data_IF_093626981622
#
_entry.id   IF_093626981622
#
_cell.length_a   1.000
_cell.length_b   1.000
_cell.length_c   1.000
_cell.angle_alpha   90.00
_cell.angle_beta   90.00
_cell.angle_gamma   90.00
#
_symmetry.space_group_name_H-M   'P 1'
#
loop_
_entity.id
_entity.type
_entity.pdbx_description
1 polymer ?
#
# COMPACT_ATOMS: atom_id res chain seq x y z
N UNK A 1 21.18 11.55 6.87
CA UNK A 1 20.92 10.48 7.69
C UNK A 1 20.12 10.97 8.24
N UNK A 2 18.48 10.68 8.68
CA UNK A 2 17.43 11.28 9.49
C UNK A 2 17.81 10.44 10.48
N UNK A 3 18.24 10.59 12.07
CA UNK A 3 17.76 10.08 13.39
C UNK A 3 16.54 10.46 13.57
N UNK A 4 15.48 9.44 13.37
CA UNK A 4 14.55 9.32 14.27
C UNK A 4 13.71 8.03 14.95
N UNK A 5 13.05 8.41 16.06
CA UNK A 5 12.66 7.47 16.99
C UNK A 5 11.99 6.04 16.47
N UNK A 6 11.71 5.94 15.19
CA UNK A 6 11.22 5.42 13.84
C UNK A 6 12.12 4.95 13.08
N UNK A 7 13.20 5.21 13.17
CA UNK A 7 14.15 4.80 12.52
C UNK A 7 15.01 3.34 12.59
N UNK A 8 14.96 2.39 13.57
CA UNK A 8 15.11 1.68 14.08
C UNK A 8 13.83 0.34 13.76
N UNK A 9 12.99 0.88 13.52
CA UNK A 9 12.04 0.01 12.78
C UNK A 9 11.82 -0.14 11.10
N UNK A 10 12.26 0.89 10.82
CA UNK A 10 13.06 0.88 9.24
C UNK A 10 14.12 0.10 9.14
N UNK A 11 15.08 0.21 9.75
CA UNK A 11 16.54 -0.46 9.22
C UNK A 11 15.63 -1.92 9.64
N UNK A 12 15.05 -2.59 9.88
CA UNK A 12 14.48 -4.03 9.85
C UNK A 12 13.61 -4.14 8.52
N UNK A 13 12.82 -2.93 7.76
CA UNK A 13 12.27 -3.27 6.92
C UNK A 13 13.55 -3.05 5.69
N UNK A 14 13.60 -4.41 5.27
CA UNK A 14 14.18 -4.20 3.66
C UNK A 14 13.80 -3.80 3.04
N UNK A 15 13.98 -2.89 1.90
CA UNK A 15 13.25 -2.34 1.50
C UNK A 15 13.78 -2.43 -0.20
N UNK A 16 13.06 -3.22 -1.23
CA UNK A 16 13.01 -4.09 -2.67
C UNK A 16 12.38 -3.32 -3.77
N UNK A 17 12.83 -2.60 -4.56
CA UNK A 17 12.09 -1.45 -5.66
C UNK A 17 12.19 -2.46 -6.58
N UNK A 18 11.40 -2.14 -7.87
CA UNK A 18 11.09 -2.84 -8.68
C UNK A 18 10.62 -2.03 -9.78
N UNK A 19 10.74 -1.48 -11.35
CA UNK A 19 10.55 -1.14 -11.90
C UNK A 19 10.91 0.53 -11.73
N UNK A 20 12.32 0.88 -11.33
CA UNK A 20 12.44 2.50 -10.64
C UNK A 20 12.98 3.37 -12.29
N UNK A 21 13.06 2.63 -13.25
CA UNK A 21 13.27 3.14 -14.66
C UNK A 21 11.72 4.08 -14.97
N UNK A 22 10.42 3.78 -14.94
CA UNK A 22 9.92 4.54 -14.75
C UNK A 22 10.16 6.11 -14.31
N UNK A 23 10.44 6.09 -12.85
CA UNK A 23 10.40 7.34 -11.89
C UNK A 23 12.19 7.71 -12.60
N UNK A 24 13.11 7.14 -12.75
CA UNK A 24 14.19 8.08 -12.99
C UNK A 24 14.13 8.96 -14.56
N UNK A 25 13.50 7.77 -15.67
CA UNK A 25 13.24 8.85 -16.65
C UNK A 25 12.55 9.56 -16.60
N UNK A 26 11.06 9.67 -15.94
CA UNK A 26 9.90 10.81 -15.58
C UNK A 26 10.67 11.84 -15.11
N UNK A 27 11.64 11.62 -13.78
CA UNK A 27 12.07 12.87 -13.09
C UNK A 27 12.77 14.15 -14.32
N UNK A 28 13.54 13.37 -15.20
CA UNK A 28 14.19 14.30 -16.20
C UNK A 28 13.22 15.25 -16.98
N UNK A 29 12.07 15.34 -16.99
CA UNK A 29 11.26 15.93 -17.50
C UNK A 29 9.53 16.84 -17.15
N UNK A 30 9.46 15.94 -16.22
CA UNK A 30 8.08 15.87 -15.68
C UNK A 30 7.90 15.94 -14.35
N UNK A 31 6.37 16.72 -14.02
CA UNK A 31 6.42 16.90 -12.71
C UNK A 31 5.69 15.42 -11.94
N UNK A 32 5.93 15.08 -11.56
CA UNK A 32 5.57 13.68 -10.62
C UNK A 32 4.45 13.69 -9.44
N UNK A 33 3.22 12.99 -9.67
CA UNK A 33 2.22 12.47 -9.08
C UNK A 33 2.20 10.89 -8.82
N UNK A 34 2.91 10.83 -7.59
CA UNK A 34 2.85 9.57 -7.20
C UNK A 34 2.15 8.75 -6.84
N UNK A 35 0.52 8.15 -7.20
CA UNK A 35 -0.36 7.37 -6.52
C UNK A 35 0.08 6.27 -6.41
N UNK A 36 -0.38 5.55 -4.62
CA UNK A 36 0.09 4.46 -4.09
C UNK A 36 -1.22 4.12 -3.15
N UNK A 37 -1.28 2.40 -3.30
CA UNK A 37 -2.05 2.38 -1.97
C UNK A 37 -1.75 2.25 -0.92
N UNK A 38 -2.47 2.10 0.10
CA UNK A 38 -2.11 2.16 1.64
C UNK A 38 -2.60 0.84 2.43
N UNK A 39 -1.28 0.10 2.92
CA UNK A 39 -1.09 -0.54 3.21
C UNK A 39 -1.35 -0.68 5.46
N UNK A 40 0.44 0.20 5.72
CA UNK A 40 0.79 0.64 6.61
C UNK A 40 0.95 1.70 6.92
N UNK A 41 1.22 2.42 8.49
CA UNK A 41 1.66 3.64 8.30
C UNK A 41 3.22 3.66 8.01
N UNK A 42 4.16 2.68 7.79
CA UNK A 42 5.45 2.66 7.14
C UNK A 42 5.59 3.36 5.94
N UNK A 43 3.98 3.19 4.92
CA UNK A 43 4.01 3.79 3.39
C UNK A 43 5.49 4.80 3.12
N UNK A 44 4.46 5.88 4.03
CA UNK A 44 4.98 7.61 4.21
C UNK A 44 6.16 7.44 4.35
N UNK A 45 6.53 6.60 4.83
CA UNK A 45 8.26 6.48 5.57
C UNK A 45 9.38 5.59 3.87
N UNK A 46 8.98 4.90 3.69
CA UNK A 46 8.91 3.42 2.94
C UNK A 46 9.23 3.89 1.41
N UNK A 47 8.43 4.41 0.76
CA UNK A 47 8.16 5.17 -0.48
C UNK A 47 9.19 5.97 -0.52
N UNK A 48 9.00 7.47 -0.07
CA UNK A 48 10.01 8.37 -0.14
C UNK A 48 11.80 7.80 0.54
N UNK A 49 12.03 7.21 1.11
CA UNK A 49 13.15 6.78 1.25
C UNK A 49 13.36 5.61 -0.04
N UNK A 50 12.77 4.79 -0.43
CA UNK A 50 13.22 4.34 -1.99
C UNK A 50 13.77 4.99 -2.95
N UNK A 51 12.89 6.12 -2.71
CA UNK A 51 13.37 7.56 -3.46
C UNK A 51 14.72 8.03 -3.35
N UNK A 52 15.00 8.41 -2.31
CA UNK A 52 15.55 9.17 -1.72
C UNK A 52 17.67 8.37 -1.97
N UNK A 53 17.31 6.51 -1.63
CA UNK A 53 18.21 5.76 -1.62
C UNK A 53 18.31 5.85 -2.81
N UNK A 54 18.08 6.17 -4.33
CA UNK A 54 17.97 5.99 -5.35
C UNK A 54 18.63 7.40 -6.22
N UNK A 55 18.65 8.47 -5.13
CA UNK A 55 19.49 10.08 -5.83
C UNK A 55 17.88 11.22 -6.67
N UNK A 56 16.59 10.22 -6.32
CA UNK A 56 15.32 10.93 -6.60
C UNK A 56 14.61 12.03 -5.52
N UNK A 57 14.53 13.00 -5.76
CA UNK A 57 14.00 13.92 -4.24
C UNK A 57 12.58 13.49 -4.44
N UNK A 58 12.83 12.90 -2.62
CA UNK A 58 11.40 12.58 -1.82
C UNK A 58 9.82 13.78 -2.20
N UNK A 59 8.97 13.02 -2.89
CA UNK A 59 7.66 13.97 -2.62
C UNK A 59 7.14 14.44 -1.72
N UNK A 60 6.64 15.83 -1.99
CA UNK A 60 5.46 16.08 -0.56
C UNK A 60 4.46 15.20 -0.49
N UNK A 61 3.93 15.19 0.94
CA UNK A 61 3.18 14.12 1.07
C UNK A 61 1.98 14.57 1.71
N UNK A 62 1.21 14.24 0.75
CA UNK A 62 -0.65 14.31 1.65
C UNK A 62 -1.37 13.30 2.82
N UNK A 63 -1.14 13.84 3.90
CA UNK A 63 -1.59 13.51 5.23
C UNK A 63 -3.03 13.70 5.77
N UNK A 64 -3.28 12.62 6.06
CA UNK A 64 -4.60 13.13 7.20
C UNK A 64 -4.39 13.89 8.05
N UNK A 65 -5.15 14.76 8.65
CA UNK A 65 -4.88 15.96 9.97
C UNK A 65 -4.90 15.42 11.19
N UNK A 66 -5.84 14.09 11.24
CA UNK A 66 -5.40 13.49 12.64
C UNK A 66 -4.33 12.68 12.90
N UNK A 67 -3.58 13.26 12.11
CA UNK A 67 -2.03 12.55 12.19
C UNK A 67 -1.07 13.23 12.41
N UNK A 68 -1.65 14.40 12.69
CA UNK A 68 -0.70 16.09 13.16
C UNK A 68 -0.97 16.30 14.77
N UNK A 69 -1.56 15.43 15.59
CA UNK A 69 -0.73 15.49 17.07
C UNK A 69 0.50 14.85 17.49
N UNK A 70 1.08 15.69 18.40
CA UNK A 70 2.06 14.66 19.25
C UNK A 70 3.15 14.81 18.39
N UNK A 71 3.75 13.21 18.81
CA UNK A 71 5.32 13.12 18.00
C UNK A 71 5.03 12.91 16.62
N UNK A 72 4.11 12.54 16.25
CA UNK A 72 3.39 12.32 15.12
C UNK A 72 3.40 13.26 14.19
N UNK A 73 3.00 14.20 14.50
CA UNK A 73 2.86 16.01 13.88
C UNK A 73 4.25 16.81 13.91
N UNK A 74 5.10 16.57 14.90
CA UNK A 74 6.53 17.00 14.70
C UNK A 74 7.31 16.05 13.30
N UNK A 75 6.78 14.79 13.29
CA UNK A 75 7.72 13.73 12.35
C UNK A 75 6.91 14.44 10.84
N UNK A 76 5.80 14.66 10.66
CA UNK A 76 5.06 15.30 9.22
C UNK A 76 5.48 16.29 9.37
N UNK A 77 6.08 17.54 10.25
CA UNK A 77 6.47 18.71 9.72
C UNK A 77 7.80 19.09 9.63
N UNK A 78 8.34 18.03 10.32
CA UNK A 78 10.00 18.34 10.38
C UNK A 78 10.68 17.27 9.48
N UNK A 79 10.12 16.23 8.87
CA UNK A 79 10.63 15.01 8.24
C UNK A 79 10.45 14.72 6.91
N UNK A 80 8.53 14.12 7.15
CA UNK A 80 7.89 13.93 6.03
C UNK A 80 7.56 15.30 4.80
N UNK A 81 7.59 16.66 5.63
CA UNK A 81 6.99 17.39 4.95
C UNK A 81 5.40 17.51 4.13
N UNK A 82 4.84 16.52 5.31
CA UNK A 82 3.35 16.41 4.81
C UNK A 82 2.29 17.74 5.23
N UNK A 83 1.44 17.43 4.21
CA UNK A 83 0.33 18.52 4.01
C UNK A 83 -0.83 17.94 4.42
N UNK A 84 -1.27 18.73 5.67
CA UNK A 84 -2.34 18.04 6.77
C UNK A 84 -3.99 18.17 5.85
N UNK A 85 -4.59 17.44 5.28
CA UNK A 85 -5.54 16.85 5.14
C UNK A 85 -7.25 16.91 5.49
N UNK A 86 -7.80 17.35 6.29
CA UNK A 86 -9.29 17.11 6.59
C UNK A 86 -9.96 15.80 5.66
N UNK A 87 -9.90 14.18 6.10
CA UNK A 87 -10.66 13.72 5.13
C UNK A 87 -12.39 13.69 5.15
N UNK A 88 -13.18 13.16 4.56
CA UNK A 88 -14.15 12.80 4.95
C UNK A 88 -15.50 14.42 5.09
N UNK A 89 -14.91 15.65 4.61
CA UNK A 89 -15.46 16.57 4.96
C UNK A 89 -16.47 16.76 3.79
N UNK A 90 -17.28 17.90 3.54
CA UNK A 90 -18.45 18.04 2.62
C UNK A 90 -18.41 19.09 2.34
N UNK A 91 -17.36 20.19 3.00
CA UNK A 91 -17.46 21.47 2.82
C UNK A 91 -17.16 21.98 1.60
N UNK A 92 -17.74 22.87 0.35
CA UNK A 92 -17.34 23.08 -0.69
C UNK A 92 -16.64 24.15 -0.17
N UNK A 93 -16.34 24.71 0.48
CA UNK A 93 -15.14 25.96 0.06
C UNK A 93 -14.26 25.54 1.10
N UNK A 94 -13.68 24.46 2.03
CA UNK A 94 -12.57 23.53 1.89
C UNK A 94 -12.10 22.70 0.84
N UNK A 95 -12.74 21.81 -0.10
CA UNK A 95 -12.93 21.18 -1.26
C UNK A 95 -12.16 22.17 -2.38
N UNK A 96 -12.54 23.28 -2.36
CA UNK A 96 -12.29 24.12 -3.30
C UNK A 96 -10.77 24.97 -3.18
N UNK A 97 -10.53 25.29 -1.82
CA UNK A 97 -9.21 25.14 -1.53
C UNK A 97 -8.52 24.81 -1.41
N UNK A 98 -8.63 23.03 -0.85
CA UNK A 98 -7.83 22.22 -0.99
C UNK A 98 -7.25 21.49 -2.29
N UNK A 99 -8.16 21.61 -3.45
CA UNK A 99 -7.97 21.24 -4.72
C UNK A 99 -6.82 22.82 -5.09
N UNK A 100 -7.31 23.90 -5.27
CA UNK A 100 -6.45 24.79 -5.61
C UNK A 100 -5.17 25.13 -5.00
N UNK A 101 -5.01 24.83 -3.38
CA UNK A 101 -3.91 24.55 -3.02
C UNK A 101 -2.60 23.28 -3.48
N UNK A 102 -3.45 21.92 -3.24
CA UNK A 102 -2.65 20.86 -4.04
C UNK A 102 -2.04 21.53 -5.46
N UNK A 103 -2.97 21.73 -6.63
CA UNK A 103 -2.51 22.46 -7.63
C UNK A 103 -1.17 22.95 -7.59
N UNK A 104 -1.46 23.96 -6.80
CA UNK A 104 -0.13 25.40 -6.58
C UNK A 104 0.90 24.69 -6.46
N UNK A 105 0.80 23.23 -5.33
CA UNK A 105 2.08 22.88 -5.07
C UNK A 105 2.56 22.02 -6.13
N UNK A 106 1.24 21.09 -6.99
CA UNK A 106 2.28 20.40 -8.05
C UNK A 106 3.13 21.10 -9.06
N UNK A 107 2.67 22.34 -8.98
CA UNK A 107 3.43 23.63 -9.67
C UNK A 107 5.40 23.31 -9.36
N UNK A 108 5.42 23.16 -8.28
CA UNK A 108 6.73 23.16 -7.71
C UNK A 108 7.49 22.10 -7.41
N UNK A 109 6.44 21.19 -6.74
CA UNK A 109 7.06 19.58 -6.03
C UNK A 109 6.32 18.97 -6.53
N UNK A 110 6.55 17.54 -6.54
CA UNK A 110 6.30 16.33 -6.55
C UNK A 110 5.38 16.37 -5.75
N UNK A 111 4.20 15.55 -5.92
CA UNK A 111 3.49 14.64 -4.64
C UNK A 111 2.57 13.03 -4.60
N UNK A 112 3.00 13.00 -3.17
CA UNK A 112 2.76 11.28 -2.90
C UNK A 112 1.59 11.61 -2.45
N UNK A 113 0.33 10.55 -2.87
CA UNK A 113 -0.47 10.43 -2.29
C UNK A 113 -1.48 8.97 -2.02
N UNK A 114 -2.63 9.05 -1.23
CA UNK A 114 -2.88 7.27 -1.67
C UNK A 114 -4.54 7.67 -2.12
N UNK A 115 -4.53 7.14 -2.91
CA UNK A 115 -6.42 7.63 -3.41
C UNK A 115 -7.09 6.86 -2.72
N UNK A 116 -7.18 5.78 -2.28
CA UNK A 116 -8.00 5.40 -1.35
C UNK A 116 -8.59 5.94 -0.31
N UNK A 117 -7.67 7.40 0.26
CA UNK A 117 -7.97 8.34 1.34
C UNK A 117 -7.85 7.21 2.80
N UNK A 118 -6.78 6.53 2.59
CA UNK A 118 -6.97 5.63 4.08
C UNK A 118 -6.14 4.23 3.95
N UNK A 119 -6.01 3.80 4.99
CA UNK A 119 -5.08 2.76 5.05
C UNK A 119 -6.27 1.99 4.84
N UNK A 120 -5.95 0.35 4.29
CA UNK A 120 -6.70 -0.62 3.70
C UNK A 120 -6.60 -1.59 4.99
N UNK A 121 -7.61 -1.36 6.16
CA UNK A 121 -8.13 -2.64 7.53
C UNK A 121 -8.57 -3.68 7.07
N UNK A 122 -8.84 -3.83 5.30
CA UNK A 122 -9.44 -5.63 5.25
C UNK A 122 -8.42 -6.10 4.35
N UNK A 123 -6.94 -5.32 4.04
CA UNK A 123 -6.39 -6.00 3.26
C UNK A 123 -6.44 -5.35 1.47
N UNK A 124 -8.04 -5.42 1.44
CA UNK A 124 -8.27 -5.26 -0.27
C UNK A 124 -7.64 -3.77 -0.82
N UNK A 125 -7.44 -3.79 -2.04
CA UNK A 125 -7.31 -2.74 -2.94
C UNK A 125 -8.77 -1.98 -2.89
N UNK A 126 -8.77 -0.69 -2.29
CA UNK A 126 -10.24 0.16 -1.92
C UNK A 126 -10.28 0.85 -3.40
N UNK A 127 -11.51 1.45 -3.93
CA UNK A 127 -11.48 2.26 -4.96
C UNK A 127 -11.05 3.57 -4.51
N UNK A 128 -10.21 4.00 -6.01
CA UNK A 128 -9.63 5.54 -5.40
C UNK A 128 -10.73 6.35 -6.29
N UNK A 129 -10.26 7.28 -4.72
CA UNK A 129 -11.23 8.78 -4.83
C UNK A 129 -10.52 9.64 -5.90
N UNK A 130 -11.77 10.53 -6.80
CA UNK A 130 -11.46 11.82 -7.48
C UNK A 130 -10.88 12.85 -6.81
N UNK A 131 -10.74 13.16 -5.69
CA UNK A 131 -10.81 14.06 -5.34
C UNK A 131 -9.19 14.94 -5.74
N UNK A 132 -8.42 13.98 -5.17
CA UNK A 132 -7.09 14.52 -5.36
C UNK A 132 -6.13 14.78 -6.77
N UNK A 133 -6.71 14.08 -7.32
CA UNK A 133 -6.90 13.12 -8.98
C UNK A 133 -7.25 14.57 -9.49
N UNK A 134 -8.64 15.39 -9.05
CA UNK A 134 -9.25 16.64 -9.55
C UNK A 134 -8.20 17.83 -9.75
N UNK A 135 -7.32 17.99 -8.45
CA UNK A 135 -6.41 18.48 -8.55
C UNK A 135 -4.94 18.89 -9.62
N UNK A 136 -4.98 17.66 -9.98
CA UNK A 136 -4.16 17.37 -10.74
C UNK A 136 -4.61 18.02 -12.17
N UNK A 137 -5.78 18.11 -12.41
CA UNK A 137 -6.05 19.02 -13.94
C UNK A 137 -5.93 20.54 -13.42
N UNK A 138 -6.92 20.71 -12.47
CA UNK A 138 -6.49 22.54 -12.25
C UNK A 138 -4.69 23.04 -11.72
N UNK A 139 -3.81 21.97 -11.90
CA UNK A 139 -2.45 22.09 -11.98
C UNK A 139 -2.34 23.29 -13.33
N UNK A 140 -2.99 23.06 -13.83
CA UNK A 140 -2.19 23.52 -15.57
C UNK A 140 -0.83 22.99 -15.57
N UNK A 141 0.00 21.72 -15.52
CA UNK A 141 0.64 21.58 -15.13
C UNK A 141 1.66 20.93 -16.56
N UNK A 142 1.60 21.10 -17.40
CA UNK A 142 2.08 20.42 -18.96
C UNK A 142 1.99 19.27 -18.81
N UNK A 143 3.40 18.86 -17.86
CA UNK A 143 4.29 17.64 -18.28
C UNK A 143 4.57 17.43 -17.15
N UNK A 144 2.91 17.31 -16.18
CA UNK A 144 2.16 16.34 -14.77
C UNK A 144 1.93 14.99 -15.41
N UNK A 145 2.93 13.94 -14.88
CA UNK A 145 2.24 12.32 -15.14
C UNK A 145 1.73 11.67 -13.60
N UNK A 146 1.15 10.84 -13.85
CA UNK A 146 0.91 9.95 -12.96
C UNK A 146 1.43 8.93 -12.70
N UNK A 147 2.92 8.49 -11.51
CA UNK A 147 2.81 7.48 -11.52
C UNK A 147 2.19 6.38 -10.67
N UNK A 148 1.67 5.18 -11.33
CA UNK A 148 0.95 4.52 -10.36
C UNK A 148 1.98 3.38 -9.29
N UNK A 149 1.77 3.38 -8.18
CA UNK A 149 3.16 2.58 -7.42
C UNK A 149 2.05 1.55 -6.57
N UNK A 150 2.66 0.47 -6.50
CA UNK A 150 2.87 -0.50 -5.66
C UNK A 150 3.58 -0.85 -4.45
N UNK A 151 2.65 -0.80 -3.15
CA UNK A 151 3.83 -1.03 -2.03
C UNK A 151 3.04 -2.60 -1.26
N UNK A 152 3.83 -3.51 -0.96
CA UNK A 152 3.45 -4.58 -0.77
C UNK A 152 4.71 -5.14 0.51
N UNK A 153 4.05 -6.15 1.39
CA UNK A 153 5.00 -6.45 2.84
C UNK A 153 4.65 -7.75 2.91
N UNK A 154 5.67 -8.52 3.41
CA UNK A 154 5.95 -9.96 3.54
C UNK A 154 4.88 -9.70 4.84
N UNK A 155 5.21 -8.92 5.85
CA UNK A 155 3.93 -8.82 7.24
C UNK A 155 4.38 -7.03 7.40
N UNK A 156 3.09 -6.58 7.44
CA UNK A 156 2.85 -5.95 7.76
C UNK A 156 2.59 -5.46 9.36
N UNK A 157 3.59 -4.95 10.05
CA UNK A 157 3.76 -4.65 11.51
C UNK A 157 2.67 -4.52 12.52
N UNK A 158 1.25 -3.52 11.90
CA UNK A 158 0.42 -3.09 13.11
C UNK A 158 -1.00 -4.00 12.31
N UNK A 159 -0.70 -5.25 11.57
CA UNK A 159 -1.58 -6.16 11.42
C UNK A 159 -2.61 -6.64 11.67
N UNK A 160 -2.69 -6.78 13.07
CA UNK A 160 -3.69 -7.40 14.33
C UNK A 160 -4.44 -6.04 14.49
N UNK A 161 -4.26 -5.16 14.66
CA UNK A 161 -4.69 -4.04 15.19
C UNK A 161 -5.59 -3.68 13.74
N UNK A 162 -5.52 -3.67 12.61
CA UNK A 162 -5.86 -3.25 11.24
C UNK A 162 -6.88 -4.50 11.53
N UNK A 163 -6.32 -5.39 11.72
CA UNK A 163 -7.77 -6.61 10.66
C UNK A 163 -8.99 -6.60 12.01
N UNK A 164 -8.53 -5.93 12.83
CA UNK A 164 -9.48 -5.81 14.40
C UNK A 164 -10.31 -4.86 13.86
N UNK A 165 -10.10 -3.87 13.81
CA UNK A 165 -10.74 -2.36 13.16
C UNK A 165 -11.54 -2.81 12.19
N UNK A 166 -11.81 -3.94 11.15
CA UNK A 166 -12.53 -3.77 10.05
C UNK A 166 -13.78 -4.80 11.23
N UNK A 167 -13.35 -5.76 12.37
CA UNK A 167 -14.35 -6.49 12.81
C UNK A 167 -15.14 -5.76 13.71
N UNK A 168 -14.90 -3.95 14.24
CA UNK A 168 -15.49 -3.39 15.52
C UNK A 168 -16.00 -1.88 14.85
N UNK A 169 -15.68 -1.89 13.50
CA UNK A 169 -15.83 -0.74 12.67
C UNK A 169 -15.49 0.63 13.38
N UNK A 170 -14.67 0.42 14.40
CA UNK A 170 -14.41 1.76 15.18
C UNK A 170 -12.54 1.95 15.41
N UNK A 171 -12.09 2.71 14.61
CA UNK A 171 -10.53 3.25 14.70
C UNK A 171 -9.90 3.07 15.89
N UNK A 172 -8.70 2.19 16.59
CA UNK A 172 -7.82 2.76 17.17
C UNK A 172 -7.36 3.68 17.31
N UNK A 173 -6.38 4.20 18.82
CA UNK A 173 -5.84 5.02 19.06
C UNK A 173 -4.54 4.89 18.63
N UNK A 174 -4.00 6.27 17.57
CA UNK A 174 -2.62 5.73 16.53
C UNK A 174 -1.18 5.13 17.77
N UNK A 175 -1.51 5.52 18.85
CA UNK A 175 -0.29 5.37 20.14
C UNK A 175 0.01 3.30 20.43
N UNK A 176 -1.40 3.10 20.16
CA UNK A 176 -1.59 1.66 20.31
C UNK A 176 -1.11 0.82 18.95
N UNK A 177 -1.31 1.35 17.95
CA UNK A 177 -0.52 0.86 16.45
C UNK A 177 0.85 0.92 16.50
N UNK A 178 1.48 2.31 17.08
CA UNK A 178 2.66 2.21 17.41
C UNK A 178 3.37 1.26 18.43
N UNK A 179 2.67 0.78 19.47
CA UNK A 179 3.19 -0.11 20.46
C UNK A 179 3.38 -0.92 19.83
N UNK A 180 2.34 -1.83 18.90
CA UNK A 180 2.24 -3.21 18.20
C UNK A 180 3.31 -2.79 17.35
N UNK A 181 3.51 -1.93 16.49
CA UNK A 181 4.88 -1.91 15.27
C UNK A 181 6.33 -1.92 16.20
N UNK A 182 6.44 -1.13 17.37
CA UNK A 182 7.53 -1.31 18.32
C UNK A 182 8.12 -2.90 18.39
N UNK A 183 6.81 -3.61 19.70
CA UNK A 183 6.90 -4.90 19.76
C UNK A 183 7.47 -5.73 18.77
N UNK A 184 6.71 -5.66 17.55
CA UNK A 184 7.05 -6.64 16.39
C UNK A 184 8.09 -6.07 16.24
N UNK A 185 8.88 -5.04 15.83
CA UNK A 185 10.03 -4.65 15.12
C UNK A 185 11.25 -5.01 15.86
N UNK A 186 11.09 -5.61 17.63
CA UNK A 186 11.88 -6.10 17.79
C UNK A 186 12.87 -7.59 17.00
N UNK A 187 11.85 -8.49 17.00
CA UNK A 187 12.06 -10.07 16.68
C UNK A 187 11.93 -10.25 15.02
N UNK A 188 11.59 -9.33 14.28
CA UNK A 188 10.99 -9.34 12.84
C UNK A 188 12.01 -8.64 11.59
N UNK A 189 12.38 -9.52 10.54
CA UNK A 189 12.82 -8.72 9.12
C UNK A 189 11.68 -8.74 8.24
N UNK A 190 11.02 -7.75 7.93
CA UNK A 190 10.48 -7.83 6.50
C UNK A 190 10.58 -6.72 5.55
N UNK A 191 10.57 -7.96 4.49
CA UNK A 191 10.47 -6.86 3.07
C UNK A 191 9.41 -5.93 2.94
N UNK A 192 9.71 -4.93 2.43
CA UNK A 192 8.69 -4.09 1.66
C UNK A 192 9.01 -3.79 -0.23
N UNK A 193 8.32 -4.10 -0.82
CA UNK A 193 8.00 -4.07 -2.32
C UNK A 193 7.73 -2.89 -2.50
N UNK A 194 8.35 -2.35 -3.15
CA UNK A 194 7.91 -1.21 -4.03
C UNK A 194 7.86 -0.77 -5.57
N UNK A 195 7.10 -0.99 -6.11
CA UNK A 195 6.73 -1.31 -7.85
C UNK A 195 6.40 -0.14 -8.54
N UNK A 196 7.21 0.54 -9.17
CA UNK A 196 6.79 1.65 -9.96
C UNK A 196 6.22 1.05 -11.43
N UNK A 197 5.55 1.87 -12.20
CA UNK A 197 4.71 1.39 -12.75
C UNK A 197 5.08 2.98 -13.88
N UNK A 198 4.56 2.48 -15.62
CA UNK A 198 4.56 3.82 -16.41
C UNK A 198 3.89 4.99 -16.05
N UNK A 199 4.33 5.96 -16.30
CA UNK A 199 3.74 7.29 -16.21
C UNK A 199 2.32 7.46 -17.05
N UNK A 200 1.31 7.61 -16.54
CA UNK A 200 0.03 7.87 -17.33
C UNK A 200 0.18 9.19 -17.23
N UNK A 201 0.23 10.07 -18.64
CA UNK A 201 -0.10 11.28 -19.14
C UNK A 201 -1.72 11.91 -18.75
N UNK A 202 -1.56 12.79 -17.98
CA UNK A 202 -2.98 13.67 -17.65
C UNK A 202 -3.52 13.64 -19.56
N UNK A 203 -4.28 13.36 -19.85
CA UNK A 203 -5.25 13.72 -21.26
C UNK A 203 -6.21 14.82 -21.17
N UNK A 204 -6.69 15.33 -22.01
CA UNK A 204 -7.70 16.87 -21.44
C UNK A 204 -8.79 16.29 -21.08
N UNK A 205 -8.86 15.65 -20.06
CA UNK A 205 -10.06 15.52 -18.90
C UNK A 205 -10.88 16.88 -18.78
N UNK A 206 -11.91 16.85 -19.29
CA UNK A 206 -12.73 17.91 -18.82
C UNK A 206 -14.29 18.07 -17.94
N UNK A 207 -14.51 16.26 -17.84
CA UNK A 207 -15.89 16.31 -17.05
C UNK A 207 -15.53 15.14 -16.13
N UNK A 208 -16.12 15.12 -14.91
CA UNK A 208 -16.55 14.29 -13.79
C UNK A 208 -16.18 12.75 -14.44
N UNK A 209 -16.83 11.82 -15.55
CA UNK A 209 -16.83 11.07 -15.96
C UNK A 209 -15.35 10.72 -16.24
N UNK A 210 -14.70 11.58 -16.96
CA UNK A 210 -12.72 11.74 -17.25
C UNK A 210 -12.19 11.55 -16.13
N UNK A 211 -12.66 12.25 -14.76
CA UNK A 211 -12.08 11.65 -13.64
C UNK A 211 -12.17 10.32 -13.08
N UNK A 212 -13.63 9.80 -13.58
CA UNK A 212 -13.75 8.98 -12.74
C UNK A 212 -12.85 7.89 -13.43
N UNK A 213 -13.02 7.85 -14.73
CA UNK A 213 -12.57 6.81 -15.69
C UNK A 213 -10.47 6.81 -15.67
N UNK A 214 -9.96 8.25 -14.88
CA UNK A 214 -8.69 8.07 -14.94
C UNK A 214 -8.60 7.29 -13.33
N UNK A 215 -9.40 7.46 -12.08
CA UNK A 215 -9.39 6.75 -10.67
C UNK A 215 -9.34 5.85 -11.60
N UNK A 216 -10.66 4.96 -12.13
CA UNK A 216 -10.43 3.40 -12.27
C UNK A 216 -8.54 2.83 -12.95
N UNK A 217 -8.35 3.91 -13.74
CA UNK A 217 -7.30 3.43 -14.48
C UNK A 217 -5.64 3.73 -13.48
N UNK A 218 -5.87 4.00 -13.09
CA UNK A 218 -4.71 4.52 -11.74
C UNK A 218 -5.00 3.23 -10.91
N UNK A 219 -6.19 3.03 -10.38
CA UNK A 219 -6.34 1.77 -9.16
C UNK A 219 -6.02 0.59 -9.74
N UNK A 220 -6.64 0.51 -11.06
CA UNK A 220 -6.16 -0.77 -11.94
C UNK A 220 -4.49 -1.02 -12.23
N UNK A 221 -3.88 -0.23 -12.50
CA UNK A 221 -2.69 0.16 -12.90
C UNK A 221 -1.99 -0.28 -11.19
N UNK A 222 -2.43 0.57 -10.29
CA UNK A 222 -1.94 0.13 -8.73
C UNK A 222 -2.07 -1.44 -8.40
N UNK A 223 -3.16 -2.37 -8.49
CA UNK A 223 -3.60 -3.30 -8.48
C UNK A 223 -2.54 -4.56 -9.33
N UNK A 224 -2.58 -3.98 -10.98
CA UNK A 224 -1.97 -5.17 -11.34
C UNK A 224 -0.04 -4.61 -10.88
N UNK A 225 0.27 -4.07 -10.80
CA UNK A 225 1.90 -3.82 -10.53
C UNK A 225 2.01 -4.36 -8.60
N UNK A 226 0.84 -4.69 -7.85
CA UNK A 226 0.83 -5.24 -6.70
C UNK A 226 1.91 -6.36 -6.60
N UNK A 227 2.52 -6.83 -5.71
CA UNK A 227 3.45 -7.68 -5.69
C UNK A 227 2.80 -8.85 -5.41
N UNK A 228 2.67 -9.83 -5.62
CA UNK A 228 2.35 -11.28 -4.52
C UNK A 228 2.81 -12.10 -3.78
N UNK A 229 2.70 -11.52 -2.48
CA UNK A 229 4.24 -12.09 -1.74
C UNK A 229 3.37 -14.08 -1.19
N UNK A 230 4.41 -14.64 -0.97
CA UNK A 230 4.24 -15.81 -0.41
C UNK A 230 3.20 -15.89 0.85
N UNK A 231 3.02 -14.81 2.05
CA UNK A 231 1.77 -14.76 2.89
C UNK A 231 0.87 -14.78 2.49
N UNK A 232 0.75 -13.95 1.40
CA UNK A 232 -0.67 -13.40 0.67
C UNK A 232 -1.70 -14.79 -0.36
N UNK A 233 -0.59 -15.55 -0.58
CA UNK A 233 -0.98 -17.27 -1.36
C UNK A 233 -1.24 -17.63 -0.48
N UNK A 234 -0.53 -18.28 0.68
CA UNK A 234 -0.53 -18.82 1.41
C UNK A 234 -1.86 -18.56 2.21
N UNK A 235 -1.92 -17.35 3.02
CA UNK A 235 -3.03 -17.43 3.38
C UNK A 235 -4.28 -17.56 2.78
N UNK A 236 -4.67 -17.16 1.31
CA UNK A 236 -5.49 -17.12 0.62
C UNK A 236 -5.99 -18.80 0.08
N UNK A 237 -4.71 -19.24 0.05
CA UNK A 237 -5.21 -21.48 0.26
C UNK A 237 -5.30 -21.81 1.16
N UNK A 238 -4.96 -21.23 2.42
CA UNK A 238 -5.54 -21.76 3.75
C UNK A 238 -7.08 -22.12 3.72
N UNK A 239 -7.75 -23.14 4.60
CA UNK A 239 -8.26 -23.77 5.34
C UNK A 239 -8.19 -23.65 6.70
N UNK A 240 -9.67 -23.92 7.54
CA UNK A 240 -9.69 -23.87 8.71
C UNK A 240 -8.09 -24.82 9.58
N UNK A 241 -7.87 -26.48 8.41
CA UNK A 241 -7.05 -26.81 9.16
C UNK A 241 -6.51 -27.96 7.83
N UNK A 242 -5.43 -27.79 7.34
CA UNK A 242 -4.76 -28.18 5.80
C UNK A 242 -3.86 -29.26 5.89
N UNK A 243 -3.29 -30.10 5.69
CA UNK A 243 -1.92 -30.82 5.37
C UNK A 243 -0.98 -29.65 4.69
N UNK A 244 0.43 -29.78 4.87
CA UNK A 244 1.14 -29.11 4.53
C UNK A 244 1.30 -29.18 2.53
N UNK A 245 0.94 -30.33 2.87
CA UNK A 245 1.09 -31.17 1.00
C UNK A 245 0.05 -30.30 0.06
N UNK A 246 -1.68 -30.74 0.56
CA UNK A 246 -2.62 -30.24 0.22
C UNK A 246 -2.76 -28.29 0.26
N UNK A 247 -2.29 -28.04 0.90
CA UNK A 247 -1.64 -26.33 1.21
C UNK A 247 -0.99 -26.17 -0.01
N UNK A 248 0.58 -26.77 -0.15
CA UNK A 248 1.62 -26.86 -1.26
C UNK A 248 0.31 -26.75 -2.89
N UNK A 249 -0.02 -28.05 -3.21
CA UNK A 249 -0.64 -27.96 -4.19
C UNK A 249 -1.79 -26.96 -4.57
N UNK A 250 -2.49 -26.68 -3.19
CA UNK A 250 -3.41 -24.96 -3.96
C UNK A 250 -3.12 -24.31 -3.77
N UNK A 251 -1.45 -23.90 -3.21
CA UNK A 251 -1.07 -22.91 -3.99
C UNK A 251 -0.14 -22.52 -5.26
N UNK A 252 -0.38 -23.80 -5.44
CA UNK A 252 0.10 -24.00 -7.33
C UNK A 252 -0.78 -23.47 -7.99
N UNK A 253 -1.90 -24.27 -7.67
CA UNK A 253 -3.03 -23.71 -8.84
C UNK A 253 -3.64 -22.50 -8.75
N UNK A 254 -3.08 -21.51 -7.26
CA UNK A 254 -3.37 -20.34 -7.22
C UNK A 254 -2.25 -19.60 -7.92
N UNK A 255 -1.20 -20.01 -7.65
CA UNK A 255 -0.03 -19.34 -8.75
C UNK A 255 0.01 -19.39 -10.27
N UNK A 256 -0.87 -20.54 -10.55
CA UNK A 256 -0.68 -20.83 -11.92
C UNK A 256 -1.89 -19.75 -12.69
N UNK A 257 -3.02 -19.46 -11.72
CA UNK A 257 -4.11 -18.77 -12.43
C UNK A 257 -4.08 -17.54 -11.98
N UNK A 258 -3.20 -17.23 -11.21
CA UNK A 258 -2.25 -15.19 -10.94
C UNK A 258 -1.40 -15.09 -12.12
N UNK A 259 -0.84 -16.22 -12.49
CA UNK A 259 0.42 -16.19 -13.82
C UNK A 259 -0.64 -16.06 -14.96
N UNK A 260 -1.39 -16.56 -15.30
CA UNK A 260 -1.80 -16.05 -16.79
C UNK A 260 -3.07 -15.29 -16.50
N UNK A 261 -3.09 -14.21 -15.45
CA UNK A 261 -3.40 -12.85 -15.50
C UNK A 261 -1.99 -11.92 -15.11
N UNK A 262 -0.68 -12.22 -15.74
CA UNK A 262 0.25 -11.89 -15.75
C UNK A 262 0.03 -10.95 -14.48
N UNK A 263 -0.10 -11.61 -12.86
CA UNK A 263 0.32 -10.57 -11.81
C UNK A 263 1.80 -10.47 -10.82
N UNK A 264 2.62 -9.82 -11.07
CA UNK A 264 3.38 -9.65 -10.46
C UNK A 264 3.85 -11.15 -9.20
N UNK A 265 4.33 -11.56 -9.56
CA UNK A 265 5.00 -12.53 -8.83
C UNK A 265 5.62 -12.92 -7.94
N UNK A 266 5.69 -12.84 -6.49
CA UNK A 266 7.21 -13.03 -5.84
C UNK A 266 7.04 -14.24 -5.33
N UNK A 267 6.53 -15.82 -6.01
CA UNK A 267 6.78 -16.76 -5.87
C UNK A 267 6.43 -17.25 -6.32
N UNK A 268 7.25 -18.73 -7.06
CA UNK A 268 7.16 -19.68 -8.02
C UNK A 268 6.69 -20.87 -7.59
N UNK A 269 6.54 -21.53 -6.64
CA UNK A 269 5.72 -22.71 -6.67
C UNK A 269 5.23 -22.63 -4.96
N UNK A 270 3.90 -23.60 -4.60
CA UNK A 270 3.80 -24.11 -3.39
C UNK A 270 4.44 -24.41 -2.22
N UNK A 271 5.49 -25.02 -2.67
CA UNK A 271 6.20 -25.60 -1.70
C UNK A 271 7.46 -23.74 -1.15
N UNK A 272 8.18 -23.52 -2.06
CA UNK A 272 8.52 -21.92 -1.43
C UNK A 272 7.39 -21.23 -1.15
N UNK A 273 6.60 -21.12 -1.30
CA UNK A 273 5.48 -20.34 -0.58
C UNK A 273 4.77 -20.63 1.11
N UNK A 274 5.06 -22.05 0.99
CA UNK A 274 4.79 -22.49 2.63
C UNK A 274 6.36 -22.38 3.16
N UNK A 275 7.45 -23.17 2.54
CA UNK A 275 8.42 -22.74 3.34
C UNK A 275 8.74 -21.27 3.67
N UNK A 276 8.52 -19.85 2.93
CA UNK A 276 9.04 -18.57 3.40
C UNK A 276 7.73 -18.17 3.82
N UNK A 277 6.50 -18.71 3.79
CA UNK A 277 5.49 -18.38 4.83
C UNK A 277 5.44 -18.47 6.10
N UNK A 278 5.54 -19.91 6.21
CA UNK A 278 4.61 -21.17 7.17
C UNK A 278 5.82 -19.95 8.93
N UNK A 279 6.92 -20.10 9.00
CA UNK A 279 7.67 -19.47 10.22
C UNK A 279 7.20 -18.04 9.97
N UNK A 280 7.29 -16.69 9.80
CA UNK A 280 6.60 -15.47 10.37
C UNK A 280 5.10 -15.73 10.25
N UNK A 281 4.53 -16.53 9.46
CA UNK A 281 2.95 -16.75 10.12
C UNK A 281 2.54 -17.55 11.47
N UNK A 282 3.43 -17.95 11.98
CA UNK A 282 3.13 -18.61 13.28
C UNK A 282 4.14 -18.20 14.26
N UNK A 283 5.30 -17.73 14.08
CA UNK A 283 5.86 -16.86 15.15
C UNK A 283 4.62 -15.91 15.54
N UNK A 284 4.18 -15.23 14.79
CA UNK A 284 2.74 -14.18 14.84
C UNK A 284 1.82 -14.73 15.20
N UNK A 285 1.99 -16.05 15.84
CA UNK A 285 0.92 -17.15 16.33
C UNK A 285 -0.64 -16.49 14.82
N UNK A 286 -0.26 -16.59 13.95
CA UNK A 286 -1.94 -16.07 13.14
C UNK A 286 -1.97 -17.87 12.48
N UNK A 287 -1.50 -18.61 12.30
CA UNK A 287 -1.06 -20.27 12.14
C UNK A 287 -0.15 -20.96 12.96
N UNK A 288 -0.61 -22.22 13.09
CA UNK A 288 0.35 -23.09 13.75
C UNK A 288 0.40 -24.48 13.26
N UNK A 289 1.79 -25.07 13.39
CA UNK A 289 1.65 -26.42 11.89
C UNK A 289 1.69 -27.19 13.75
N UNK A 290 0.72 -28.36 13.86
CA UNK A 290 0.08 -29.44 14.72
C UNK A 290 0.12 -30.86 13.95
N UNK A 291 1.22 -31.56 14.22
CA UNK A 291 1.39 -32.71 13.56
C UNK A 291 0.87 -33.08 12.10
N UNK A 292 1.90 -32.24 11.71
CA UNK A 292 1.77 -31.75 9.87
C UNK A 292 0.47 -31.27 9.39
N UNK A 293 0.35 -30.45 10.32
CA UNK A 293 -1.33 -29.75 9.84
C UNK A 293 -0.89 -28.40 10.04
N UNK A 294 -1.47 -27.39 9.54
CA UNK A 294 -1.72 -25.96 9.58
C UNK A 294 -2.97 -25.57 10.30
N UNK A 295 -3.38 -25.37 11.09
CA UNK A 295 -4.19 -24.81 11.76
C UNK A 295 -4.39 -23.34 11.98
N UNK A 296 -5.45 -22.48 11.46
CA UNK A 296 -5.83 -21.08 11.74
C UNK A 296 -5.93 -20.82 13.28
N UNK A 297 -5.02 -19.67 14.00
CA UNK A 297 -5.25 -19.40 14.95
C UNK A 297 -5.57 -17.80 15.31
N UNK A 298 -5.38 -17.03 13.79
CA UNK A 298 -6.10 -15.84 14.14
C UNK A 298 -6.59 -15.30 12.69
N UNK A 299 -8.11 -15.87 12.23
CA UNK A 299 -8.86 -15.73 11.33
C UNK A 299 -8.86 -14.60 10.80
N UNK A 300 -8.97 -13.30 11.41
CA UNK A 300 -9.06 -11.81 11.08
C UNK A 300 -8.06 -11.32 10.24
N UNK A 301 -6.71 -11.58 10.90
CA UNK A 301 -5.47 -11.26 10.22
C UNK A 301 -4.89 -12.37 8.74
N UNK A 302 -5.22 -14.03 9.20
CA UNK A 302 -5.08 -14.46 7.73
C UNK A 302 -6.09 -13.89 6.88
N UNK A 303 -6.79 -13.21 6.93
CA UNK A 303 -8.28 -12.80 5.74
C UNK A 303 -7.80 -11.51 5.45
N UNK A 304 -7.21 -11.16 6.69
CA UNK A 304 -6.01 -9.54 5.92
C UNK A 304 -5.03 -9.87 4.38
N UNK A 305 -4.20 -10.68 4.64
CA UNK A 305 -3.55 -11.43 3.80
C UNK A 305 -3.90 -11.90 2.63
N UNK A 306 -4.99 -12.88 2.63
CA UNK A 306 -5.64 -13.22 1.75
C UNK A 306 -6.38 -12.31 0.95
N UNK A 307 -6.81 -11.35 1.33
CA UNK A 307 -7.30 -10.16 0.63
C UNK A 307 -6.64 -9.32 -0.23
N UNK A 308 -5.00 -9.03 0.12
CA UNK A 308 -4.30 -8.17 -0.76
C UNK A 308 -3.86 -8.82 -2.38
N UNK A 309 -4.42 -9.79 -2.39
CA UNK A 309 -4.49 -10.07 -3.67
C UNK A 309 -5.58 -10.46 -4.51
N UNK A 310 -6.94 -10.24 -3.84
CA UNK A 310 -8.50 -10.23 -3.97
C UNK A 310 -8.50 -9.83 -5.43
N UNK A 311 -8.70 -8.47 -5.67
CA UNK A 311 -8.31 -7.79 -7.00
C UNK A 311 -7.83 -8.45 -8.12
N UNK A 312 -6.95 -9.33 -8.03
CA UNK A 312 -6.20 -10.53 -9.51
C UNK A 312 -7.03 -11.60 -9.62
N UNK A 313 -7.54 -11.96 -8.12
CA UNK A 313 -8.68 -12.70 -8.69
C UNK A 313 -9.93 -12.77 -8.76
N UNK A 314 -10.66 -11.90 -8.69
CA UNK A 314 -11.91 -11.68 -9.34
C UNK A 314 -11.71 -11.33 -10.78
N UNK A 315 -12.30 -11.87 -11.41
CA UNK A 315 -13.19 -11.56 -12.56
C UNK A 315 -13.83 -10.57 -12.72
N UNK A 316 -13.58 -9.15 -13.38
CA UNK A 316 -14.29 -7.90 -13.46
C UNK A 316 -15.94 -8.44 -14.36
N UNK A 317 -16.57 -9.06 -13.48
CA UNK A 317 -18.46 -9.42 -13.62
C UNK A 317 -19.08 -9.61 -12.73
N UNK A 318 -18.22 -9.21 -11.04
CA UNK A 318 -20.04 -9.31 -10.54
C UNK A 318 -19.84 -8.16 -9.79
N UNK A 319 -20.77 -6.98 -10.77
CA UNK A 319 -21.38 -5.64 -9.66
C UNK A 319 -22.76 -6.87 -9.34
N UNK A 320 -22.17 -6.04 -7.61
CA UNK A 320 -23.52 -6.30 -6.95
C UNK A 320 -24.13 -5.09 -7.31
#
# INVERSE_FOLDING_TARGET
>A
ALQHPLYPILRKIERRQENLHHVTAAVRGHRIMYASNHKSHTDYLVEPLVLDDNGVRPPVIAAGINLFGGPLGLLHRHVTGAIPIRRNTKDPAYLITLKAYVAEILKRHDLLFYPEGGRSYSGELKPAKIGLLSAAFSAECPNLVIIPTAIAYDLVLEDRILARQRVKKRQRPFAREVAEMVRYAVGYRSRAFVTFGAPIRLGDAQSRSDLVELARLVRARIGALYKVLPTAVFAAAMRPSITRRDLEGRIDRLIEELAARRANLGVTSGRQAVDEAAEPLETRGIVVLERGRFRVRERSVLRYYGRTIEHLLVTTGRTH
#
